data_IF_927180217986
#
_entry.id   IF_927180217986
#
_cell.length_a   1.000
_cell.length_b   1.000
_cell.length_c   1.000
_cell.angle_alpha   90.00
_cell.angle_beta   90.00
_cell.angle_gamma   90.00
#
_symmetry.space_group_name_H-M   'P 1'
#
loop_
_entity.id
_entity.type
_entity.pdbx_description
1 polymer ?
#
# COMPACT_ATOMS: atom_id res chain seq x y z
N UNK A 1 -5.61 12.50 0.46
CA UNK A 1 -4.57 12.45 -0.08
C UNK A 1 -4.54 13.85 -0.89
N UNK A 2 -2.97 15.15 -0.51
CA UNK A 2 -3.14 15.96 -1.64
C UNK A 2 -1.89 15.74 -1.95
N UNK A 3 -1.60 16.63 -3.29
CA UNK A 3 -0.38 16.57 -4.27
C UNK A 3 -0.52 17.69 -4.51
N UNK A 4 0.69 17.90 -4.57
CA UNK A 4 1.41 19.23 -5.84
C UNK A 4 2.46 18.88 -6.69
N UNK A 5 2.34 19.47 -7.89
CA UNK A 5 3.16 19.32 -9.06
C UNK A 5 3.56 20.56 -9.04
N UNK A 6 5.59 21.04 -9.50
CA UNK A 6 5.96 22.24 -9.51
C UNK A 6 7.16 21.61 -10.64
N UNK A 7 6.83 22.45 -11.62
CA UNK A 7 7.87 22.22 -13.23
C UNK A 7 8.99 23.85 -12.84
N UNK A 8 10.08 22.99 -12.67
CA UNK A 8 11.56 24.12 -12.55
C UNK A 8 12.33 23.41 -12.81
N UNK A 9 13.55 24.36 -13.46
CA UNK A 9 14.75 23.74 -13.65
C UNK A 9 15.18 22.74 -14.75
N UNK A 10 13.84 22.35 -15.71
CA UNK A 10 13.75 21.55 -16.02
C UNK A 10 13.25 19.86 -15.63
N UNK A 11 13.06 20.15 -14.50
CA UNK A 11 12.71 19.08 -13.31
C UNK A 11 11.15 18.90 -12.75
N UNK A 12 11.13 18.06 -12.97
CA UNK A 12 9.31 17.94 -12.14
C UNK A 12 9.15 17.72 -10.81
N UNK A 13 9.15 18.34 -9.93
CA UNK A 13 9.15 17.86 -8.56
C UNK A 13 7.70 17.12 -7.98
N UNK A 14 7.15 16.66 -7.44
CA UNK A 14 5.73 16.16 -6.97
C UNK A 14 6.27 16.15 -5.47
N UNK A 15 4.96 16.88 -4.79
CA UNK A 15 4.93 16.48 -2.98
C UNK A 15 3.52 15.44 -2.88
N UNK A 16 3.38 14.97 -1.92
CA UNK A 16 2.55 14.40 -1.70
C UNK A 16 2.09 13.64 -0.46
N UNK A 17 0.87 14.12 0.43
CA UNK A 17 0.77 14.41 2.03
C UNK A 17 -0.17 13.23 2.25
N UNK A 18 -0.88 12.93 3.15
CA UNK A 18 -1.79 12.35 3.84
C UNK A 18 -2.64 13.57 4.65
N UNK A 19 -3.66 13.59 4.25
CA UNK A 19 -3.95 14.89 4.56
C UNK A 19 -5.60 14.18 6.03
N UNK A 20 -5.88 12.72 5.85
CA UNK A 20 -6.72 11.91 6.77
C UNK A 20 -5.41 11.51 8.13
N UNK A 21 -6.05 10.99 9.03
CA UNK A 21 -5.56 10.56 10.20
C UNK A 21 -4.45 11.09 10.50
N UNK A 22 -3.80 12.44 10.22
CA UNK A 22 -2.53 13.08 10.66
C UNK A 22 -2.21 13.47 11.91
N UNK A 23 -3.51 13.06 12.81
CA UNK A 23 -3.52 13.12 14.54
C UNK A 23 -2.51 11.67 14.85
N UNK A 24 -2.39 10.98 13.81
CA UNK A 24 -1.84 9.41 14.19
C UNK A 24 -0.80 9.59 13.69
N UNK A 25 -0.24 9.94 12.95
CA UNK A 25 0.56 9.79 11.58
C UNK A 25 0.76 10.59 10.52
N UNK A 26 1.71 11.29 10.13
CA UNK A 26 2.08 12.29 8.88
C UNK A 26 2.94 11.81 8.48
N UNK A 27 3.15 11.22 6.59
CA UNK A 27 3.40 10.93 5.79
C UNK A 27 3.80 11.67 4.39
N UNK A 28 4.65 12.63 4.32
CA UNK A 28 5.19 13.25 3.32
C UNK A 28 6.15 12.79 1.96
N UNK A 29 5.67 12.82 1.08
CA UNK A 29 6.72 12.13 -0.06
C UNK A 29 6.85 13.22 -0.83
N UNK A 30 8.30 13.76 -1.55
CA UNK A 30 8.95 14.05 -2.26
C UNK A 30 9.34 13.55 -3.32
N UNK A 31 9.14 13.44 -4.64
CA UNK A 31 9.76 12.97 -6.08
C UNK A 31 10.24 13.88 -6.83
N UNK A 32 11.54 13.85 -7.19
CA UNK A 32 12.07 15.03 -8.39
C UNK A 32 12.03 13.94 -9.55
N UNK A 33 12.15 14.25 -10.93
CA UNK A 33 11.47 13.40 -11.51
C UNK A 33 12.84 14.66 -12.87
N UNK A 34 14.21 14.15 -13.26
CA UNK A 34 15.05 14.66 -13.97
C UNK A 34 15.37 13.92 -15.24
N UNK A 35 16.23 14.59 -15.95
CA UNK A 35 16.86 13.75 -16.87
C UNK A 35 18.41 13.42 -16.19
N UNK A 36 18.78 12.02 -16.58
CA UNK A 36 20.05 11.57 -15.63
C UNK A 36 20.99 12.07 -16.52
N UNK A 37 21.95 12.32 -15.24
CA UNK A 37 23.27 12.84 -16.08
C UNK A 37 24.07 12.59 -16.90
N UNK A 38 23.90 11.10 -16.87
CA UNK A 38 25.12 9.98 -17.70
C UNK A 38 24.10 9.79 -18.74
N UNK A 39 23.19 9.33 -19.08
CA UNK A 39 21.91 9.25 -20.09
C UNK A 39 21.13 9.92 -20.47
N UNK A 40 20.82 11.39 -21.15
CA UNK A 40 19.96 11.88 -21.57
C UNK A 40 18.55 11.25 -22.22
N UNK A 41 18.56 9.82 -22.48
CA UNK A 41 17.83 9.11 -22.88
C UNK A 41 16.54 8.29 -21.64
N UNK A 42 17.43 8.30 -20.06
CA UNK A 42 16.99 8.32 -18.90
C UNK A 42 15.98 9.51 -18.13
N UNK A 43 15.21 8.93 -17.75
CA UNK A 43 14.84 10.09 -16.16
C UNK A 43 15.01 9.06 -15.17
N UNK A 44 15.75 10.25 -14.45
CA UNK A 44 16.43 9.66 -12.99
C UNK A 44 15.10 9.97 -11.97
N UNK A 45 15.02 9.16 -10.96
CA UNK A 45 13.60 9.47 -10.13
C UNK A 45 14.45 9.36 -8.35
N UNK A 46 14.49 10.93 -8.09
CA UNK A 46 14.88 11.45 -6.54
C UNK A 46 13.68 10.88 -6.04
N UNK A 47 13.55 10.27 -4.77
CA UNK A 47 12.66 9.99 -3.79
C UNK A 47 12.65 10.13 -2.50
N UNK A 48 11.95 10.86 -1.65
CA UNK A 48 12.38 11.23 -0.14
C UNK A 48 11.11 10.87 0.16
N UNK A 49 11.25 10.72 1.68
CA UNK A 49 10.08 10.75 2.78
C UNK A 49 10.23 10.75 3.51
N UNK A 50 9.28 11.30 4.74
CA UNK A 50 9.48 11.76 5.86
C UNK A 50 8.15 11.33 6.61
N UNK A 51 8.70 10.54 7.35
CA UNK A 51 7.55 9.75 8.33
C UNK A 51 7.33 10.35 10.02
N UNK A 52 6.09 10.86 10.51
CA UNK A 52 6.19 11.78 12.14
C UNK A 52 4.61 11.08 12.78
N UNK A 53 5.12 10.55 13.99
CA UNK A 53 3.76 10.40 14.54
C UNK A 53 3.82 11.09 15.83
N UNK A 54 2.70 11.43 16.07
CA UNK A 54 2.63 12.34 17.28
C UNK A 54 1.76 11.51 18.42
N UNK A 55 1.98 9.83 18.44
CA UNK A 55 1.74 9.21 19.48
C UNK A 55 2.62 8.36 20.11
N UNK A 56 2.75 8.97 21.32
CA UNK A 56 3.59 8.75 22.46
C UNK A 56 3.20 7.20 22.95
N UNK A 57 4.79 6.78 23.03
CA UNK A 57 4.97 5.31 23.15
C UNK A 57 4.55 3.87 22.41
N UNK A 58 4.42 4.23 21.23
CA UNK A 58 4.04 3.53 20.09
C UNK A 58 4.39 4.11 18.98
N UNK A 59 5.59 5.24 19.15
CA UNK A 59 6.10 5.79 17.62
C UNK A 59 6.75 4.95 16.80
N UNK A 60 7.74 4.14 17.65
CA UNK A 60 8.31 3.02 17.01
C UNK A 60 8.15 1.87 15.66
N UNK A 61 6.39 1.20 16.37
CA UNK A 61 6.35 0.71 15.66
C UNK A 61 5.32 1.01 14.65
N UNK A 62 4.60 2.26 14.82
CA UNK A 62 4.07 2.93 13.82
C UNK A 62 5.47 3.24 12.70
N UNK A 63 6.65 3.43 13.51
CA UNK A 63 7.45 4.32 12.19
C UNK A 63 8.19 2.52 11.38
N UNK A 64 7.96 2.03 12.16
CA UNK A 64 8.84 0.93 11.42
C UNK A 64 7.45 0.15 10.41
N UNK A 65 5.72 0.09 10.59
CA UNK A 65 4.70 -0.42 10.05
C UNK A 65 5.21 0.93 8.57
N UNK A 66 5.32 2.23 8.72
CA UNK A 66 4.91 3.14 7.35
C UNK A 66 6.06 2.85 6.93
N UNK A 67 7.80 2.72 7.45
CA UNK A 67 8.69 2.00 6.60
C UNK A 67 8.45 0.90 5.06
N UNK A 68 8.10 0.00 5.84
CA UNK A 68 7.41 -1.16 5.19
C UNK A 68 6.38 -1.16 4.29
N UNK A 69 5.11 0.04 4.18
CA UNK A 69 4.17 0.31 3.54
C UNK A 69 4.82 1.01 2.43
N UNK A 70 5.43 2.02 2.84
CA UNK A 70 6.41 2.84 1.76
C UNK A 70 7.32 2.17 1.17
N UNK A 71 7.89 1.59 1.38
CA UNK A 71 9.21 0.30 0.40
C UNK A 71 8.22 -0.87 -0.47
N UNK A 72 6.89 -0.74 -0.04
CA UNK A 72 5.53 -1.18 -0.63
C UNK A 72 5.33 -0.66 -1.85
N UNK A 73 4.49 0.51 -1.28
CA UNK A 73 4.47 1.88 -1.78
C UNK A 73 5.32 1.84 -3.70
N UNK A 74 6.90 2.46 -2.89
CA UNK A 74 7.59 2.35 -3.70
C UNK A 74 7.74 1.50 -5.22
N UNK A 75 7.44 0.19 -4.67
CA UNK A 75 7.26 -0.98 -5.60
C UNK A 75 6.06 -0.86 -6.73
N UNK A 76 5.23 -0.31 -6.16
CA UNK A 76 3.80 -0.61 -6.66
C UNK A 76 3.87 1.06 -7.60
N UNK A 77 4.14 1.73 -7.23
CA UNK A 77 4.93 2.79 -8.41
C UNK A 77 5.32 2.52 -9.46
N UNK A 78 6.32 2.13 -9.13
CA UNK A 78 7.16 1.59 -10.38
C UNK A 78 6.39 1.07 -11.69
N UNK A 79 6.18 -0.19 -11.04
CA UNK A 79 5.09 -1.41 -11.59
C UNK A 79 3.96 -0.54 -12.52
N UNK A 80 3.45 0.74 -11.94
CA UNK A 80 2.30 1.34 -12.27
C UNK A 80 3.21 2.04 -13.53
N UNK A 81 4.01 2.91 -13.32
CA UNK A 81 5.22 3.20 -14.19
C UNK A 81 5.50 2.63 -15.68
N UNK A 82 6.14 2.05 -15.53
CA UNK A 82 6.57 1.01 -16.42
C UNK A 82 5.07 0.58 -17.34
N UNK A 83 3.87 0.40 -16.35
CA UNK A 83 2.45 -0.54 -17.12
C UNK A 83 2.29 0.85 -18.49
N UNK A 84 2.05 2.57 -17.85
CA UNK A 84 1.51 3.18 -18.44
C UNK A 84 2.40 3.65 -19.16
N UNK A 85 3.94 3.52 -18.91
CA UNK A 85 4.53 3.85 -20.15
C UNK A 85 4.77 3.36 -21.28
N UNK A 86 4.95 1.50 -20.95
CA UNK A 86 4.69 0.75 -21.85
C UNK A 86 3.29 0.46 -23.14
N UNK A 87 2.62 1.28 -22.02
CA UNK A 87 1.07 1.61 -23.37
C UNK A 87 0.86 2.52 -23.38
N UNK A 88 1.46 3.79 -23.24
CA UNK A 88 1.69 5.40 -23.94
C UNK A 88 2.60 4.76 -25.18
N UNK A 89 3.89 4.00 -25.34
CA UNK A 89 4.39 3.98 -26.62
C UNK A 89 3.79 2.97 -27.11
N UNK A 90 2.53 2.72 -27.03
CA UNK A 90 1.74 1.54 -28.15
C UNK A 90 2.37 0.11 -28.06
N UNK A 91 3.47 -0.37 -27.28
CA UNK A 91 4.02 -1.37 -26.35
C UNK A 91 2.88 -2.44 -25.80
N UNK A 92 2.39 -3.80 -26.21
CA UNK A 92 1.44 -4.65 -25.38
C UNK A 92 1.82 -5.00 -24.00
N UNK A 93 1.16 -4.26 -23.45
CA UNK A 93 0.97 -4.39 -21.58
C UNK A 93 2.08 -5.79 -21.26
N UNK A 94 3.08 -6.34 -21.09
CA UNK A 94 3.04 -7.82 -20.23
C UNK A 94 2.02 -8.04 -19.63
N UNK A 95 1.73 -9.03 -20.17
CA UNK A 95 0.59 -10.38 -19.70
C UNK A 95 1.02 -10.20 -18.22
N UNK A 96 2.12 -10.42 -17.64
CA UNK A 96 2.38 -10.89 -16.10
C UNK A 96 1.71 -10.00 -15.22
N UNK A 97 1.25 -8.63 -15.48
CA UNK A 97 0.96 -7.21 -14.30
C UNK A 97 -0.44 -8.33 -14.43
N UNK A 98 -1.40 -7.96 -15.54
CA UNK A 98 -2.94 -8.61 -15.00
C UNK A 98 -2.60 -10.35 -15.02
N UNK A 99 -2.35 -10.85 -14.86
CA UNK A 99 -2.33 -12.27 -14.65
C UNK A 99 -2.00 -12.09 -12.85
N UNK A 100 -0.84 -11.06 -12.34
CA UNK A 100 -0.79 -11.24 -11.04
C UNK A 100 -1.79 -9.90 -10.24
N UNK A 101 -2.46 -9.70 -10.92
CA UNK A 101 -2.96 -8.96 -10.32
C UNK A 101 -4.78 -10.09 -9.89
N UNK A 102 -5.19 -10.22 -11.00
CA UNK A 102 -5.78 -11.55 -11.54
C UNK A 102 -6.07 -12.60 -10.35
N UNK A 103 -4.40 -12.82 -9.60
CA UNK A 103 -4.14 -13.91 -9.07
C UNK A 103 -4.13 -13.37 -7.26
N UNK A 104 -3.38 -11.92 -7.24
CA UNK A 104 -3.32 -11.37 -6.14
C UNK A 104 -5.57 -11.02 -5.40
N UNK A 105 -5.93 -10.86 -6.40
CA UNK A 105 -7.61 -10.66 -6.33
C UNK A 105 -8.07 -12.17 -5.70
N UNK A 106 -8.02 -12.88 -6.84
CA UNK A 106 -8.21 -14.47 -6.11
C UNK A 106 -7.68 -15.15 -4.48
N UNK A 107 -6.69 -14.96 -4.35
CA UNK A 107 -5.94 -15.01 -3.01
C UNK A 107 -6.65 -14.22 -2.06
N UNK A 108 -6.87 -12.38 -2.33
CA UNK A 108 -7.87 -11.77 -1.24
C UNK A 108 -9.33 -12.66 -1.19
N UNK A 109 -9.61 -13.24 -1.92
CA UNK A 109 -11.10 -13.66 -1.96
C UNK A 109 -11.11 -14.91 -1.33
N UNK A 110 -10.09 -15.53 -1.51
CA UNK A 110 -10.07 -16.87 -0.31
C UNK A 110 -9.58 -16.70 0.89
N UNK A 111 -8.79 -16.40 1.15
CA UNK A 111 -8.64 -15.72 2.38
C UNK A 111 -9.40 -15.02 3.33
N UNK A 112 -10.33 -14.07 2.46
CA UNK A 112 -11.82 -13.57 3.06
C UNK A 112 -12.59 -14.91 3.75
N UNK A 113 -12.99 -15.76 2.52
CA UNK A 113 -13.79 -16.99 2.59
C UNK A 113 -13.32 -17.84 4.09
N UNK A 114 -11.81 -18.13 3.74
CA UNK A 114 -10.99 -18.87 5.54
C UNK A 114 -11.48 -17.84 6.52
N UNK A 115 -11.15 -16.74 6.82
CA UNK A 115 -11.37 -16.04 7.66
C UNK A 115 -12.97 -15.88 8.14
N UNK A 116 -14.11 -16.01 6.69
CA UNK A 116 -15.26 -16.09 7.97
C UNK A 116 -15.91 -17.98 7.91
N UNK A 117 -15.48 -18.56 7.59
CA UNK A 117 -15.30 -19.98 7.96
C UNK A 117 -14.82 -20.42 9.53
N UNK A 118 -13.97 -20.25 9.76
CA UNK A 118 -13.16 -19.86 11.38
C UNK A 118 -14.03 -19.28 12.12
N UNK A 119 -14.80 -18.03 11.54
CA UNK A 119 -15.81 -17.03 12.62
C UNK A 119 -16.71 -18.01 12.66
N UNK A 120 -17.52 -18.94 12.25
CA UNK A 120 -18.44 -19.30 12.02
C UNK A 120 -18.33 -20.54 13.20
N UNK A 121 -17.32 -21.23 12.61
CA UNK A 121 -16.99 -22.34 13.74
C UNK A 121 -16.32 -22.18 14.53
N UNK A 122 -15.85 -21.07 15.40
CA UNK A 122 -15.78 -20.56 16.31
C UNK A 122 -17.48 -20.48 17.33
N UNK A 123 -18.03 -19.34 16.30
CA UNK A 123 -19.44 -18.75 17.37
C UNK A 123 -20.14 -20.45 17.15
N UNK A 124 -20.06 -21.37 16.77
CA UNK A 124 -21.09 -22.75 16.84
C UNK A 124 -20.26 -23.37 17.38
N UNK A 125 -19.14 -23.77 18.30
CA UNK A 125 -18.21 -24.24 19.17
C UNK A 125 -18.79 -23.42 20.51
N UNK A 126 -18.91 -21.85 20.50
CA UNK A 126 -19.52 -21.47 21.76
C UNK A 126 -21.09 -21.40 21.80
N UNK A 127 -21.56 -21.64 21.17
CA UNK A 127 -23.01 -21.98 21.32
C UNK A 127 -23.66 -23.40 21.56
N UNK A 128 -22.36 -24.50 21.06
CA UNK A 128 -22.73 -25.63 21.65
C UNK A 128 -22.52 -25.83 23.01
N UNK A 129 -21.46 -24.93 24.07
CA UNK A 129 -20.41 -25.25 25.21
C UNK A 129 -21.81 -24.12 25.96
N UNK A 130 -22.37 -23.12 25.40
CA UNK A 130 -23.65 -22.56 26.47
C UNK A 130 -24.58 -23.37 26.42
N UNK A 131 -25.25 -24.07 25.24
CA UNK A 131 -26.23 -25.44 25.27
C UNK A 131 -25.61 -26.40 26.45
N UNK A 132 -24.83 -26.61 26.80
CA UNK A 132 -24.57 -28.19 27.38
C UNK A 132 -23.91 -27.16 29.16
N UNK A 133 -23.45 -25.97 29.36
CA UNK A 133 -23.53 -25.60 30.65
C UNK A 133 -25.46 -25.25 30.88
N UNK A 134 -25.84 -24.78 29.92
CA UNK A 134 -27.62 -24.94 30.49
C UNK A 134 -27.92 -25.76 30.55
N UNK A 135 -27.70 -26.94 30.34
CA UNK A 135 -28.40 -28.73 30.68
C UNK A 135 -27.69 -29.02 32.15
N UNK A 136 -26.98 -28.07 33.06
CA UNK A 136 -26.24 -28.91 34.27
C UNK A 136 -26.95 -28.24 34.90
N UNK A 137 -27.49 -27.18 35.09
CA UNK A 137 -28.15 -26.32 35.92
C UNK A 137 -29.70 -26.83 35.99
N UNK A 138 -30.55 -27.64 35.25
CA UNK A 138 -32.03 -28.29 35.86
C UNK A 138 -31.76 -29.37 36.17
#
# INVERSE_FOLDING_TARGET
>A
MEHWVLYANNEQTTFTWNINHTWLMVVEERCVYCVNSDNSGWTEICREAWVSSSLFGVSRAVQEFDLARFKSNVTKTMKGFEYILAKLQGEAPSKTLVETAKEAKEKAKETALAATEKAKDLASKVASKQQQQRQHFL
#
